data_IF_276391416156
#
_entry.id   IF_276391416156
#
_cell.length_a   1.000
_cell.length_b   1.000
_cell.length_c   1.000
_cell.angle_alpha   90.00
_cell.angle_beta   90.00
_cell.angle_gamma   90.00
#
_symmetry.space_group_name_H-M   'P 1'
#
loop_
_entity.id
_entity.type
_entity.pdbx_description
1 polymer ?
#
# COMPACT_ATOMS: atom_id res chain seq x y z
N UNK A 1 -18.03 0.54 6.66
CA UNK A 1 -17.24 1.08 5.40
C UNK A 1 -17.88 2.01 4.72
N UNK A 2 -18.96 2.31 4.98
CA UNK A 2 -19.90 3.68 4.50
C UNK A 2 -18.74 4.45 4.84
N UNK A 3 -19.46 6.05 4.26
CA UNK A 3 -18.87 7.44 5.27
C UNK A 3 -19.39 7.49 6.05
N UNK A 4 -19.36 7.71 7.53
CA UNK A 4 -20.26 8.14 8.58
C UNK A 4 -20.98 9.10 8.72
N UNK A 5 -22.11 8.93 9.07
CA UNK A 5 -23.10 9.72 8.55
C UNK A 5 -23.59 10.93 9.52
N UNK A 6 -22.53 11.02 10.48
CA UNK A 6 -22.12 12.06 11.32
C UNK A 6 -21.30 13.39 10.58
N UNK A 7 -20.63 12.67 9.39
CA UNK A 7 -19.79 13.83 8.64
C UNK A 7 -20.31 13.61 7.09
N UNK A 8 -21.83 12.67 6.97
CA UNK A 8 -22.60 12.92 5.44
C UNK A 8 -23.66 13.76 5.75
N UNK A 9 -23.86 14.26 6.70
CA UNK A 9 -25.20 14.78 6.79
C UNK A 9 -24.60 16.65 6.44
N UNK A 10 -24.85 17.54 5.54
CA UNK A 10 -24.65 18.66 5.01
C UNK A 10 -24.63 19.76 6.05
N UNK A 11 -25.72 19.37 6.89
CA UNK A 11 -26.06 20.77 8.10
C UNK A 11 -25.16 20.22 9.24
N UNK A 12 -24.55 19.03 9.33
CA UNK A 12 -23.16 18.68 10.41
C UNK A 12 -21.92 20.24 10.44
N UNK A 13 -21.49 20.62 11.82
CA UNK A 13 -20.47 20.98 11.47
C UNK A 13 -18.56 19.77 11.14
N UNK A 14 -19.02 18.49 10.61
CA UNK A 14 -17.98 17.92 10.30
C UNK A 14 -18.36 17.65 9.00
N UNK A 15 -19.41 18.61 8.39
CA UNK A 15 -19.21 17.99 6.66
C UNK A 15 -18.24 19.04 6.08
N UNK A 16 -17.71 18.30 4.99
CA UNK A 16 -17.61 18.95 3.73
C UNK A 16 -17.80 18.92 2.42
N UNK A 17 -17.77 20.16 1.82
CA UNK A 17 -18.54 20.04 0.46
C UNK A 17 -17.67 19.78 -0.68
N UNK A 18 -16.32 19.48 -0.21
CA UNK A 18 -15.42 19.27 -1.15
C UNK A 18 -14.86 17.52 -1.05
N UNK A 19 -15.81 16.95 -1.34
CA UNK A 19 -15.78 15.25 -1.31
C UNK A 19 -16.64 14.81 -2.54
N UNK A 20 -16.23 13.67 -3.03
CA UNK A 20 -16.62 12.82 -3.84
C UNK A 20 -17.97 12.51 -4.07
N UNK A 21 -19.11 13.19 -4.54
CA UNK A 21 -20.58 13.62 -4.82
C UNK A 21 -20.88 11.70 -5.23
N UNK A 22 -20.44 11.07 -5.58
CA UNK A 22 -20.18 9.53 -5.99
C UNK A 22 -20.09 8.35 -5.24
N UNK A 23 -20.07 8.92 -3.85
CA UNK A 23 -19.35 8.70 -2.71
C UNK A 23 -20.04 8.66 -1.34
N UNK A 24 -20.94 9.41 -1.55
CA UNK A 24 -21.75 9.59 -0.18
C UNK A 24 -22.23 8.14 0.15
N UNK A 25 -23.00 8.18 1.17
CA UNK A 25 -23.61 7.16 2.28
C UNK A 25 -25.13 6.64 1.08
N UNK A 26 -25.13 5.17 0.12
CA UNK A 26 -24.71 4.62 0.94
C UNK A 26 -23.21 3.46 0.06
N UNK A 27 -22.40 4.15 -0.39
CA UNK A 27 -21.70 3.86 -0.83
C UNK A 27 -20.79 3.31 -0.08
N UNK A 28 -19.98 2.10 -0.40
CA UNK A 28 -19.07 1.63 0.13
C UNK A 28 -17.62 2.40 -0.27
N UNK A 29 -16.50 2.42 0.57
CA UNK A 29 -15.52 2.77 0.56
C UNK A 29 -14.68 1.76 -0.30
N UNK A 30 -13.80 1.58 -1.34
CA UNK A 30 -12.93 1.21 -1.93
C UNK A 30 -11.54 1.52 -1.13
N UNK A 31 -10.90 0.02 -0.70
CA UNK A 31 -9.84 -0.02 -0.52
C UNK A 31 -8.44 -0.34 -1.65
N UNK A 32 -8.96 -0.94 -2.66
CA UNK A 32 -8.20 -0.55 -3.97
C UNK A 32 -8.61 0.50 -5.07
N UNK A 33 -9.24 1.24 -4.27
CA UNK A 33 -9.46 2.60 -5.41
C UNK A 33 -8.78 3.13 -6.31
N UNK A 34 -9.24 3.03 -7.47
CA UNK A 34 -8.71 2.88 -9.12
C UNK A 34 -9.62 4.54 -9.52
N UNK A 35 -8.69 5.29 -10.21
CA UNK A 35 -9.37 6.66 -10.79
C UNK A 35 -9.78 6.34 -12.28
N UNK A 36 -9.25 4.94 -13.21
CA UNK A 36 -9.76 4.36 -13.83
C UNK A 36 -11.42 3.82 -14.08
N UNK A 37 -11.76 3.52 -12.73
CA UNK A 37 -13.29 3.57 -12.55
C UNK A 37 -13.78 4.26 -11.27
N UNK A 38 -13.47 5.82 -11.45
CA UNK A 38 -13.62 6.31 -10.55
C UNK A 38 -15.18 6.24 -9.50
N UNK A 39 -16.11 5.10 -10.38
CA UNK A 39 -17.48 5.01 -9.68
C UNK A 39 -17.75 4.09 -8.95
N UNK A 40 -16.50 2.86 -8.97
CA UNK A 40 -16.25 1.80 -8.68
C UNK A 40 -16.91 1.46 -6.98
N UNK A 41 -17.99 0.79 -6.60
CA UNK A 41 -18.10 -0.06 -5.34
C UNK A 41 -17.94 -0.12 -4.71
N UNK A 42 -16.87 -0.12 -3.77
CA UNK A 42 -16.50 -1.07 -3.18
C UNK A 42 -17.04 -2.79 -2.29
N UNK A 43 -16.24 -3.39 -2.77
CA UNK A 43 -16.38 -4.78 -2.18
C UNK A 43 -15.87 -5.06 -0.76
N UNK A 44 -17.06 -5.98 -0.21
CA UNK A 44 -16.47 -6.26 1.52
C UNK A 44 -15.21 -6.91 2.26
N UNK A 45 -15.69 -8.28 1.29
CA UNK A 45 -14.38 -9.25 0.79
C UNK A 45 -13.04 -8.62 0.29
N UNK A 46 -13.14 -7.94 -1.07
CA UNK A 46 -12.09 -7.40 -1.12
C UNK A 46 -11.62 -6.24 -0.40
N UNK A 47 -12.02 -5.52 0.64
CA UNK A 47 -11.67 -4.33 1.17
C UNK A 47 -11.17 -5.21 2.52
N UNK A 48 -11.83 -6.59 3.45
CA UNK A 48 -11.25 -7.61 4.50
C UNK A 48 -9.89 -7.99 3.89
N UNK A 49 -10.08 -8.75 2.73
CA UNK A 49 -8.89 -9.22 2.04
C UNK A 49 -7.55 -8.50 1.99
N UNK A 50 -7.46 -6.84 1.64
CA UNK A 50 -6.58 -5.87 1.56
C UNK A 50 -6.41 -5.48 3.08
N UNK A 51 -7.46 -5.33 3.84
CA UNK A 51 -6.58 -5.32 4.79
C UNK A 51 -5.19 -6.09 5.69
N UNK A 52 -6.19 -7.59 5.76
CA UNK A 52 -5.15 -8.53 6.00
C UNK A 52 -3.75 -8.33 5.21
N UNK A 53 -4.10 -8.29 3.94
CA UNK A 53 -2.36 -8.35 3.60
C UNK A 53 -1.56 -7.20 3.43
N UNK A 54 -2.10 -5.70 3.69
CA UNK A 54 -1.63 -5.15 4.36
C UNK A 54 -0.89 -4.78 5.75
N UNK A 55 -1.50 -5.08 6.81
CA UNK A 55 -1.43 -5.27 8.24
C UNK A 55 -0.62 -6.74 8.63
N UNK A 56 -1.12 -7.81 7.77
CA UNK A 56 -0.21 -9.32 7.98
C UNK A 56 0.50 -9.60 7.15
N UNK A 57 0.59 -9.48 6.26
CA UNK A 57 1.49 -10.21 4.42
C UNK A 57 2.73 -9.27 4.47
N UNK A 58 1.94 -8.20 3.93
CA UNK A 58 3.08 -7.00 3.78
C UNK A 58 3.44 -5.97 5.12
N UNK A 59 2.89 -6.29 6.49
CA UNK A 59 2.94 -5.97 7.41
C UNK A 59 3.88 -6.77 8.13
N UNK A 60 4.76 -7.67 8.15
CA UNK A 60 5.17 -8.88 8.73
C UNK A 60 6.47 -8.44 9.68
N UNK A 61 6.90 -7.54 9.32
CA UNK A 61 8.20 -7.02 10.06
C UNK A 61 8.07 -4.93 9.86
N UNK A 62 8.79 -4.66 11.11
CA UNK A 62 9.24 -3.19 11.07
C UNK A 62 9.27 -2.41 9.84
N UNK A 63 10.30 -2.73 8.76
CA UNK A 63 11.05 -2.06 7.79
C UNK A 63 9.21 -2.39 6.38
N UNK A 64 8.84 -3.07 6.87
CA UNK A 64 7.57 -3.38 5.64
C UNK A 64 6.44 -2.77 6.05
N UNK A 65 6.13 -2.18 7.59
CA UNK A 65 4.51 -1.85 8.02
C UNK A 65 4.89 -0.20 8.39
N UNK A 66 6.04 0.58 9.07
CA UNK A 66 6.29 1.55 9.29
C UNK A 66 7.40 2.13 7.83
N UNK A 67 7.82 1.61 7.09
CA UNK A 67 8.36 2.20 5.99
C UNK A 67 9.95 2.12 6.37
N UNK A 68 10.94 3.18 5.63
CA UNK A 68 12.25 2.63 5.54
C UNK A 68 12.42 3.85 5.86
N UNK A 69 13.76 4.04 6.84
CA UNK A 69 14.60 4.81 7.31
C UNK A 69 14.48 6.68 6.36
N UNK A 70 14.30 7.57 7.61
CA UNK A 70 14.09 8.16 6.66
C UNK A 70 15.00 9.62 7.83
N UNK A 71 16.21 10.15 7.09
CA UNK A 71 17.44 11.05 8.56
C UNK A 71 17.45 12.61 7.93
N UNK A 72 18.01 13.06 9.04
CA UNK A 72 18.35 14.56 8.39
C UNK A 72 19.22 14.63 7.38
N UNK A 73 19.68 14.92 5.85
CA UNK A 73 20.58 15.35 4.88
C UNK A 73 19.72 13.94 4.25
N UNK A 74 19.04 13.18 3.85
CA UNK A 74 18.81 12.30 3.63
C UNK A 74 17.42 12.87 1.80
N UNK A 75 17.73 12.54 1.02
CA UNK A 75 16.51 12.54 -0.29
C UNK A 75 15.09 12.55 0.61
N UNK A 76 13.87 12.94 0.10
CA UNK A 76 12.80 12.89 0.86
C UNK A 76 12.30 11.31 -0.01
N UNK A 77 11.23 10.81 0.48
CA UNK A 77 10.09 9.81 0.50
C UNK A 77 11.22 8.53 0.08
N UNK A 78 11.80 8.07 1.09
CA UNK A 78 12.90 6.71 1.37
C UNK A 78 12.41 5.49 0.92
N UNK A 79 10.68 5.15 1.15
CA UNK A 79 9.73 4.32 0.53
C UNK A 79 8.51 4.06 2.06
N UNK A 80 7.55 4.31 1.81
CA UNK A 80 6.58 4.07 2.53
C UNK A 80 6.21 3.16 2.98
N UNK A 81 5.94 2.52 4.02
CA UNK A 81 5.07 1.80 4.66
C UNK A 81 3.93 0.74 4.46
N UNK A 82 3.50 -0.36 4.46
CA UNK A 82 2.45 -0.96 3.89
C UNK A 82 0.87 -0.21 4.22
N UNK A 83 0.84 0.59 5.10
CA UNK A 83 -0.30 0.98 6.22
C UNK A 83 -0.69 2.25 5.19
N UNK A 84 0.80 2.70 5.10
CA UNK A 84 0.75 4.31 4.56
C UNK A 84 0.32 4.29 2.88
N UNK A 85 1.10 2.99 2.28
CA UNK A 85 0.52 2.99 0.80
C UNK A 85 -0.65 2.95 0.63
N UNK A 86 -1.47 1.56 1.26
CA UNK A 86 -2.76 0.97 1.25
C UNK A 86 -2.94 0.44 2.51
N UNK A 87 -4.24 0.80 3.08
CA UNK A 87 -5.45 1.47 2.68
C UNK A 87 -5.16 2.74 3.13
N UNK A 88 -4.47 3.47 3.20
CA UNK A 88 -4.56 5.13 3.33
C UNK A 88 -4.56 5.48 2.21
N UNK A 89 -3.66 5.71 1.06
CA UNK A 89 -3.51 6.24 0.02
C UNK A 89 -5.16 6.37 -0.86
N UNK A 90 -5.84 4.85 -1.02
CA UNK A 90 -6.85 4.59 -1.57
C UNK A 90 -7.99 5.62 -0.78
N UNK A 91 -8.27 5.18 0.39
CA UNK A 91 -8.87 6.62 1.10
C UNK A 91 -9.12 7.54 1.09
N UNK A 92 -7.61 8.25 0.95
CA UNK A 92 -7.77 9.34 0.10
C UNK A 92 -8.01 9.89 -0.84
N UNK A 93 -7.85 9.19 -2.02
CA UNK A 93 -8.20 8.88 -3.14
C UNK A 93 -9.64 9.38 -3.32
N UNK A 94 -10.41 8.33 -2.41
CA UNK A 94 -11.96 8.00 -2.61
C UNK A 94 -12.48 9.31 -2.07
N UNK A 95 -12.08 9.70 -1.09
CA UNK A 95 -12.75 10.99 -0.44
C UNK A 95 -12.79 11.97 -1.26
N UNK A 96 -11.61 12.60 -1.58
CA UNK A 96 -11.58 13.89 -2.59
C UNK A 96 -12.51 14.17 -3.32
N UNK A 97 -13.09 15.32 -3.66
CA UNK A 97 -13.83 15.75 -4.45
C UNK A 97 -12.97 15.67 -6.20
N UNK A 98 -12.99 14.72 -7.25
CA UNK A 98 -12.50 14.30 -8.34
C UNK A 98 -12.76 15.91 -9.62
N UNK A 99 -13.85 16.52 -9.14
CA UNK A 99 -13.84 17.32 -9.93
C UNK A 99 -12.80 19.25 -9.62
N UNK A 100 -12.50 18.60 -8.57
CA UNK A 100 -11.61 20.31 -7.69
C UNK A 100 -10.56 19.94 -8.53
N UNK A 101 -9.80 20.89 -9.29
CA UNK A 101 -8.54 21.40 -9.70
C UNK A 101 -7.43 20.27 -9.53
N UNK A 102 -7.50 20.01 -8.02
CA UNK A 102 -6.13 18.82 -7.77
C UNK A 102 -6.89 18.14 -6.10
N UNK A 103 -8.01 17.51 -6.78
CA UNK A 103 -8.71 16.20 -6.06
C UNK A 103 -9.35 16.95 -4.87
N UNK A 104 -8.98 18.33 -4.43
CA UNK A 104 -9.36 18.54 -2.78
C UNK A 104 -11.16 18.08 -2.06
N UNK A 105 -10.98 17.99 -1.33
CA UNK A 105 -9.66 18.15 0.20
C UNK A 105 -9.27 16.83 0.44
N UNK A 106 -9.57 15.96 0.43
CA UNK A 106 -8.81 14.99 0.83
C UNK A 106 -7.83 14.33 0.26
N UNK A 107 -8.13 14.68 -1.46
CA UNK A 107 -7.54 13.71 -2.32
C UNK A 107 -6.18 14.46 -2.63
N UNK A 108 -5.92 15.48 -1.59
CA UNK A 108 -4.38 15.86 -1.59
C UNK A 108 -3.67 16.50 -0.14
N UNK A 109 -2.65 16.25 0.04
CA UNK A 109 -1.72 16.61 1.04
C UNK A 109 -2.15 17.83 1.50
N UNK A 110 -1.81 18.78 0.57
CA UNK A 110 -1.87 20.43 1.07
C UNK A 110 -3.32 20.18 1.45
N UNK A 111 -4.23 19.90 1.18
CA UNK A 111 -6.13 20.58 1.95
C UNK A 111 -6.39 18.97 2.48
N UNK A 112 -5.73 17.76 2.44
CA UNK A 112 -6.61 17.25 3.24
C UNK A 112 -7.06 17.17 4.61
N UNK A 113 -6.28 17.97 5.62
CA UNK A 113 -6.92 18.16 6.73
C UNK A 113 -7.58 19.37 6.86
N UNK A 114 -8.30 20.33 6.06
CA UNK A 114 -9.32 21.11 5.77
C UNK A 114 -10.55 20.19 6.00
N UNK A 115 -10.77 18.79 5.78
CA UNK A 115 -11.76 18.06 5.69
C UNK A 115 -12.09 17.56 7.43
N UNK A 116 -13.49 17.44 8.29
CA UNK A 116 -12.71 17.22 9.40
C UNK A 116 -12.93 15.40 9.09
N UNK A 117 -13.01 14.99 8.68
CA UNK A 117 -12.87 13.54 8.21
C UNK A 117 -11.35 12.57 8.08
N UNK A 118 -10.65 13.53 7.61
CA UNK A 118 -8.98 13.13 7.87
C UNK A 118 -8.70 12.64 9.06
N UNK A 119 -9.21 14.07 10.00
CA UNK A 119 -8.69 13.16 11.68
C UNK A 119 -9.37 11.65 12.14
N UNK A 120 -10.47 11.75 11.78
CA UNK A 120 -10.92 10.46 12.20
C UNK A 120 -10.82 9.03 11.14
N UNK A 121 -10.46 9.40 9.65
CA UNK A 121 -9.19 8.46 8.62
C UNK A 121 -8.00 7.96 9.85
N UNK A 122 -7.53 9.31 9.97
CA UNK A 122 -6.04 8.68 10.45
C UNK A 122 -5.72 8.37 12.14
N UNK A 123 -6.82 8.50 12.64
CA UNK A 123 -7.39 7.79 13.67
C UNK A 123 -7.23 6.33 13.46
N UNK A 124 -7.88 6.27 12.65
CA UNK A 124 -7.82 4.95 11.71
C UNK A 124 -6.90 3.80 12.09
N UNK A 125 -5.82 4.89 11.14
CA UNK A 125 -4.61 4.54 10.76
C UNK A 125 -3.60 4.58 12.14
N UNK A 126 -3.60 5.46 12.62
CA UNK A 126 -3.00 5.11 14.46
C UNK A 126 -3.70 3.99 15.21
N UNK A 127 -4.72 3.95 15.06
CA UNK A 127 -5.31 2.06 15.65
C UNK A 127 -4.81 1.22 14.99
N UNK A 128 -4.58 1.26 13.49
CA UNK A 128 -3.91 -0.21 13.19
C UNK A 128 -2.27 -0.21 13.35
N UNK A 129 -1.98 0.75 14.04
CA UNK A 129 -0.38 0.69 14.61
C UNK A 129 -0.53 -0.27 15.73
N UNK A 130 -1.09 0.43 16.71
CA UNK A 130 -1.86 -0.74 17.66
C UNK A 130 -2.03 -1.93 17.76
N UNK A 131 -2.83 -1.86 16.47
CA UNK A 131 -3.40 -3.47 16.19
C UNK A 131 -2.10 -4.17 16.03
N UNK A 132 -1.42 -4.02 14.82
CA UNK A 132 -0.37 -4.91 14.36
C UNK A 132 0.71 -4.90 15.45
N UNK A 133 0.78 -4.16 16.35
CA UNK A 133 1.34 -4.63 17.70
C UNK A 133 1.04 -6.47 18.38
N UNK A 134 0.00 -6.38 18.30
CA UNK A 134 -0.75 -7.24 18.91
C UNK A 134 -0.75 -8.61 18.25
N UNK A 135 -0.46 -8.52 16.88
CA UNK A 135 -0.62 -10.49 15.92
C UNK A 135 0.94 -10.52 16.36
N UNK A 136 1.77 -10.52 17.42
CA UNK A 136 3.18 -10.91 17.29
C UNK A 136 4.09 -11.01 16.41
N UNK A 137 4.71 -12.00 16.23
CA UNK A 137 6.00 -12.63 15.40
C UNK A 137 7.03 -11.05 15.74
N UNK A 138 7.52 -10.73 14.77
CA UNK A 138 8.25 -9.52 14.62
C UNK A 138 7.96 -8.13 14.56
N UNK A 139 6.37 -8.14 14.85
CA UNK A 139 5.87 -6.74 14.73
C UNK A 139 5.83 -5.94 15.40
N UNK A 140 6.95 -5.53 15.77
CA UNK A 140 7.61 -4.35 17.05
C UNK A 140 7.95 -3.27 16.29
N UNK A 141 7.97 -1.89 17.04
CA UNK A 141 8.39 -0.83 16.82
C UNK A 141 10.02 -0.68 17.21
N UNK A 142 10.46 -0.09 16.14
CA UNK A 142 12.07 0.14 15.43
C UNK A 142 12.69 0.80 17.11
N UNK A 143 13.98 -0.15 17.03
CA UNK A 143 14.86 0.22 18.04
C UNK A 143 15.85 1.21 17.89
N UNK A 144 15.73 1.17 16.17
CA UNK A 144 16.98 2.57 15.81
C UNK A 144 16.90 3.91 16.76
N UNK A 145 18.15 4.57 17.08
CA UNK A 145 17.88 5.78 18.12
C UNK A 145 17.34 7.15 17.14
N UNK A 146 18.32 7.10 15.97
CA UNK A 146 17.69 8.08 14.97
C UNK A 146 16.04 8.06 14.79
N UNK A 147 15.50 7.06 15.06
CA UNK A 147 13.93 6.94 14.84
C UNK A 147 13.45 7.17 15.81
N UNK A 148 13.68 6.56 17.31
CA UNK A 148 13.49 6.74 18.45
C UNK A 148 13.66 8.49 18.99
N UNK A 149 14.50 9.28 18.29
CA UNK A 149 15.11 10.47 19.16
C UNK A 149 14.47 11.33 17.47
N UNK A 150 14.21 10.77 16.71
CA UNK A 150 13.61 12.20 15.88
C UNK A 150 12.65 12.52 16.57
N UNK A 151 12.43 13.94 16.12
CA UNK A 151 11.68 15.03 17.17
C UNK A 151 10.83 15.96 16.21
N UNK A 152 9.92 16.31 16.65
CA UNK A 152 8.97 16.89 15.75
C UNK A 152 7.82 18.19 16.95
N UNK A 153 7.69 19.44 15.83
CA UNK A 153 7.51 20.73 17.01
C UNK A 153 5.64 20.85 16.54
N UNK A 154 4.93 20.91 17.83
CA UNK A 154 3.38 20.81 17.79
C UNK A 154 2.81 22.13 18.80
N UNK A 155 1.82 22.46 18.40
CA UNK A 155 1.35 24.02 18.90
C UNK A 155 0.41 22.88 20.00
N UNK A 156 0.62 23.30 21.65
CA UNK A 156 -0.66 22.15 22.21
C UNK A 156 -2.10 23.08 22.51
N UNK A 157 -2.59 22.53 23.31
CA UNK A 157 -4.31 23.28 23.79
C UNK A 157 -3.82 25.05 23.96
N UNK A 158 -2.51 24.99 24.97
CA UNK A 158 -2.49 26.19 25.70
C UNK A 158 -1.45 27.19 24.61
N UNK A 159 -1.68 27.11 23.57
CA UNK A 159 -1.04 27.70 22.54
C UNK A 159 0.64 27.89 22.61
N UNK A 160 1.44 26.76 22.98
CA UNK A 160 2.82 26.61 23.10
C UNK A 160 3.28 25.79 22.61
N UNK A 161 4.36 25.99 21.94
CA UNK A 161 5.15 25.23 21.26
C UNK A 161 5.90 23.87 21.52
N UNK A 162 5.17 23.02 21.77
CA UNK A 162 6.40 21.90 21.81
C UNK A 162 7.27 20.86 21.01
N UNK A 163 8.08 20.35 21.79
CA UNK A 163 8.85 19.58 21.63
C UNK A 163 8.33 18.22 21.64
N UNK A 164 7.94 17.12 20.67
CA UNK A 164 8.24 16.08 21.06
C UNK A 164 8.51 15.23 20.35
N UNK A 165 9.38 13.71 20.43
CA UNK A 165 9.87 12.77 20.78
C UNK A 165 9.01 11.41 19.43
N UNK A 166 9.59 11.02 19.32
CA UNK A 166 9.02 9.19 18.56
C UNK A 166 8.82 8.48 19.45
N UNK A 167 9.95 8.21 20.75
CA UNK A 167 9.79 7.02 21.89
C UNK A 167 8.91 7.76 22.56
N UNK A 168 8.18 8.76 22.71
CA UNK A 168 6.96 9.17 23.66
C UNK A 168 6.18 9.03 23.16
N UNK A 169 5.71 8.60 22.17
CA UNK A 169 4.49 7.89 21.36
C UNK A 169 4.04 6.38 21.13
N UNK A 170 5.38 6.17 21.94
CA UNK A 170 5.32 4.64 21.01
C UNK A 170 3.85 3.72 21.95
N UNK A 171 3.25 4.64 23.43
CA UNK A 171 2.63 3.84 24.05
C UNK A 171 1.40 4.65 24.65
N UNK A 172 0.26 3.81 23.55
CA UNK A 172 -1.03 5.09 23.54
C UNK A 172 -1.45 5.33 24.83
N UNK A 173 -1.36 4.62 25.85
CA UNK A 173 -1.89 4.57 27.38
C UNK A 173 -0.68 5.68 28.08
N UNK A 174 0.47 6.25 28.35
CA UNK A 174 1.06 7.19 28.34
C UNK A 174 0.68 8.38 27.57
N UNK A 175 -0.13 8.33 26.99
CA UNK A 175 -0.80 9.57 26.08
C UNK A 175 -1.59 10.12 26.25
N UNK A 176 -2.61 9.03 27.24
CA UNK A 176 -3.97 9.48 28.26
C UNK A 176 -4.61 8.97 27.34
N UNK A 177 -4.94 7.83 26.08
CA UNK A 177 -5.82 7.59 25.28
C UNK A 177 -5.82 5.74 24.68
N UNK A 178 -7.03 5.81 24.54
CA UNK A 178 -7.24 4.09 24.00
C UNK A 178 -8.23 4.30 23.00
N UNK A 179 -8.36 3.00 22.07
CA UNK A 179 -9.43 2.81 21.20
C UNK A 179 -10.32 1.58 22.22
N UNK A 180 -11.87 1.91 21.61
CA UNK A 180 -12.50 1.20 21.62
C UNK A 180 -12.23 -0.48 21.37
N UNK A 181 -12.38 -1.17 21.59
CA UNK A 181 -12.85 -2.62 21.17
C UNK A 181 -13.33 -3.06 20.62
N UNK A 182 -13.69 -3.51 19.55
CA UNK A 182 -14.27 -3.70 18.21
C UNK A 182 -13.97 -4.34 17.29
N UNK A 183 -14.90 -5.61 16.73
CA UNK A 183 -14.32 -7.13 15.57
C UNK A 183 -13.42 -6.67 15.13
N UNK A 184 -13.03 -7.30 14.52
CA UNK A 184 -11.85 -7.07 13.75
C UNK A 184 -11.94 -7.97 12.53
N UNK A 185 -12.66 -8.25 12.02
CA UNK A 185 -13.15 -9.13 10.59
C UNK A 185 -11.99 -9.68 9.56
N UNK A 186 -11.36 -8.46 9.53
CA UNK A 186 -10.03 -8.97 8.02
C UNK A 186 -8.88 -10.07 8.87
N UNK A 187 -8.89 -10.57 10.36
CA UNK A 187 -7.90 -11.24 10.95
C UNK A 187 -8.25 -12.44 9.92
N UNK A 188 -9.25 -12.64 9.56
CA UNK A 188 -10.34 -14.07 8.74
C UNK A 188 -10.10 -14.22 7.52
N UNK A 189 -9.05 -13.12 6.86
CA UNK A 189 -9.54 -12.80 5.24
C UNK A 189 -8.55 -13.11 4.38
N UNK A 190 -7.55 -14.24 4.91
CA UNK A 190 -6.46 -14.48 4.41
C UNK A 190 -6.84 -14.77 2.72
N UNK A 191 -6.13 -13.83 1.37
CA UNK A 191 -6.07 -14.33 -0.02
C UNK A 191 -6.13 -15.22 -0.44
N UNK A 192 -6.55 -15.90 -1.23
CA UNK A 192 -6.81 -17.14 -1.74
C UNK A 192 -6.20 -17.55 -2.76
N UNK A 193 -5.23 -18.48 -3.18
CA UNK A 193 -4.97 -18.39 -5.09
C UNK A 193 -6.11 -18.70 -5.50
N UNK A 194 -5.94 -18.37 -6.60
CA UNK A 194 -7.38 -18.11 -8.02
C UNK A 194 -7.34 -19.25 -8.62
N UNK A 195 -6.80 -20.12 -8.38
CA UNK A 195 -6.51 -21.67 -9.03
C UNK A 195 -5.90 -22.61 -7.76
N UNK A 196 -6.50 -23.46 -7.47
CA UNK A 196 -6.46 -24.71 -6.11
C UNK A 196 -5.11 -25.23 -6.96
N UNK A 197 -4.56 -25.52 -6.01
CA UNK A 197 -3.24 -26.25 -5.73
C UNK A 197 -2.96 -27.26 -6.36
N UNK A 198 -4.29 -27.91 -7.20
CA UNK A 198 -4.26 -29.05 -8.27
C UNK A 198 -3.72 -28.79 -9.67
N UNK A 199 -3.91 -27.39 -10.15
CA UNK A 199 -3.16 -27.68 -11.61
C UNK A 199 -2.01 -27.05 -11.91
N UNK A 200 -0.84 -27.77 -11.45
CA UNK A 200 0.43 -27.62 -12.23
C UNK A 200 0.38 -27.36 -13.27
N UNK A 201 0.01 -26.44 -13.97
CA UNK A 201 0.48 -26.09 -15.72
C UNK A 201 1.90 -26.11 -15.43
N UNK A 202 2.80 -27.30 -15.98
CA UNK A 202 4.26 -27.19 -16.30
C UNK A 202 4.38 -25.83 -17.18
N UNK A 203 5.35 -25.32 -16.88
CA UNK A 203 5.62 -23.68 -17.77
C UNK A 203 6.05 -24.28 -18.79
N UNK A 204 5.44 -25.00 -19.25
CA UNK A 204 5.62 -25.49 -20.99
C UNK A 204 4.27 -24.70 -21.58
N UNK A 205 3.98 -24.09 -22.35
CA UNK A 205 3.90 -23.63 -23.81
C UNK A 205 2.36 -23.60 -23.49
N UNK A 206 1.50 -23.10 -23.71
CA UNK A 206 0.52 -22.67 -24.01
C UNK A 206 0.04 -21.31 -23.80
N UNK A 207 0.21 -20.09 -25.10
CA UNK A 207 0.09 -18.86 -25.13
C UNK A 207 -1.24 -18.15 -26.25
N UNK A 208 -1.91 -17.79 -24.92
CA UNK A 208 -3.81 -17.39 -25.20
C UNK A 208 -3.27 -15.64 -26.10
N UNK A 209 -3.68 -15.20 -26.75
CA UNK A 209 -3.56 -13.88 -27.44
C UNK A 209 -3.03 -12.70 -26.67
N UNK A 210 -3.59 -12.83 -25.47
CA UNK A 210 -3.12 -11.46 -24.27
C UNK A 210 -2.01 -11.97 -23.98
N UNK A 211 -1.83 -13.29 -23.90
CA UNK A 211 -0.61 -13.76 -22.93
C UNK A 211 0.61 -13.96 -23.99
N UNK A 212 0.03 -13.82 -25.07
CA UNK A 212 1.32 -14.14 -25.98
C UNK A 212 2.42 -12.32 -26.40
N UNK A 213 1.70 -11.23 -26.06
CA UNK A 213 2.12 -9.91 -26.32
C UNK A 213 3.20 -9.75 -24.82
N UNK A 214 2.29 -10.41 -23.69
CA UNK A 214 2.73 -10.38 -22.63
C UNK A 214 4.07 -11.20 -22.18
N UNK A 215 3.73 -12.38 -22.98
CA UNK A 215 5.55 -13.39 -23.23
C UNK A 215 6.53 -12.72 -23.78
N UNK A 216 6.08 -11.96 -24.93
CA UNK A 216 6.83 -11.13 -26.00
C UNK A 216 7.41 -10.18 -25.05
N UNK A 217 6.46 -9.24 -24.61
CA UNK A 217 7.51 -8.13 -23.63
C UNK A 217 8.16 -8.75 -22.47
N UNK A 218 7.99 -9.87 -22.19
CA UNK A 218 8.64 -10.38 -21.19
C UNK A 218 10.17 -10.81 -21.09
N UNK A 219 10.17 -11.03 -22.40
CA UNK A 219 11.66 -11.52 -22.91
C UNK A 219 12.69 -10.14 -22.98
N UNK A 220 12.36 -9.08 -22.82
CA UNK A 220 13.23 -7.93 -23.35
C UNK A 220 12.81 -6.76 -22.26
N UNK A 221 12.20 -6.84 -21.81
CA UNK A 221 12.43 -5.44 -20.20
C UNK A 221 13.58 -5.24 -20.07
N UNK A 222 14.11 -4.00 -20.40
CA UNK A 222 14.76 -2.84 -20.16
C UNK A 222 14.73 -2.02 -18.98
N UNK A 223 15.57 -2.22 -17.85
CA UNK A 223 15.55 -1.53 -17.06
C UNK A 223 16.29 0.11 -17.14
N UNK A 224 15.95 1.30 -17.15
CA UNK A 224 14.95 1.83 -16.33
C UNK A 224 13.85 1.67 -17.18
N UNK A 225 12.62 0.97 -16.79
CA UNK A 225 11.46 1.09 -17.78
C UNK A 225 10.24 1.98 -17.21
N UNK A 226 9.95 2.57 -18.67
CA UNK A 226 8.49 3.73 -18.11
C UNK A 226 7.20 2.67 -18.25
N UNK A 227 6.34 2.97 -16.95
CA UNK A 227 5.23 1.91 -17.23
C UNK A 227 4.36 2.53 -18.06
N UNK A 228 4.15 2.45 -19.36
CA UNK A 228 2.82 2.95 -19.70
C UNK A 228 1.30 1.85 -20.22
N UNK A 229 2.04 0.33 -19.86
CA UNK A 229 1.12 -0.35 -20.16
C UNK A 229 1.44 -1.55 -19.29
N UNK A 230 0.63 -2.67 -19.66
CA UNK A 230 1.25 -3.87 -18.88
C UNK A 230 2.57 -4.79 -18.61
N UNK A 231 3.50 -4.85 -17.83
CA UNK A 231 4.71 -5.16 -18.21
C UNK A 231 4.87 -6.73 -17.33
N UNK A 232 5.19 -8.22 -17.98
CA UNK A 232 5.59 -9.28 -17.14
C UNK A 232 7.11 -9.32 -17.08
N UNK A 233 7.66 -9.64 -15.76
CA UNK A 233 9.04 -10.10 -16.21
C UNK A 233 9.64 -11.10 -15.09
N UNK A 234 10.83 -11.91 -15.77
CA UNK A 234 10.74 -13.23 -14.57
C UNK A 234 12.23 -12.39 -13.80
N UNK A 235 11.88 -12.53 -12.34
CA UNK A 235 12.37 -11.73 -11.17
C UNK A 235 13.64 -13.17 -10.60
N UNK A 236 14.47 -13.20 -10.37
CA UNK A 236 15.20 -14.34 -9.68
C UNK A 236 14.93 -14.45 -8.26
N UNK A 237 14.63 -15.57 -7.66
CA UNK A 237 14.82 -15.31 -6.17
C UNK A 237 15.89 -15.83 -5.42
N UNK A 238 16.20 -15.14 -4.42
CA UNK A 238 17.42 -15.60 -3.63
C UNK A 238 18.19 -16.52 -2.85
N UNK A 239 16.81 -17.49 -2.66
CA UNK A 239 16.88 -18.94 -2.07
C UNK A 239 15.56 -19.26 -2.43
N UNK A 240 15.40 -20.40 -2.84
CA UNK A 240 14.20 -21.39 -3.05
C UNK A 240 14.13 -22.53 -1.47
N UNK A 241 13.21 -23.01 -1.24
CA UNK A 241 12.74 -24.03 -0.47
C UNK A 241 13.11 -23.88 0.91
N UNK A 242 13.30 -22.77 1.45
CA UNK A 242 13.82 -22.26 2.57
C UNK A 242 12.40 -22.98 4.12
N UNK A 243 14.06 -23.16 4.69
CA UNK A 243 12.95 -23.93 5.91
C UNK A 243 12.23 -23.15 6.60
N UNK A 244 11.25 -23.23 7.67
CA UNK A 244 10.58 -22.43 8.60
C UNK A 244 11.00 -22.13 9.26
N UNK A 245 12.41 -21.75 9.78
CA UNK A 245 13.37 -21.02 10.87
C UNK A 245 13.39 -20.18 9.92
N UNK A 246 14.01 -20.00 8.52
CA UNK A 246 14.92 -18.81 7.30
C UNK A 246 13.93 -18.25 7.38
N UNK A 247 12.66 -18.75 7.22
CA UNK A 247 11.21 -17.88 7.04
C UNK A 247 10.85 -16.60 7.99
N UNK A 248 11.03 -17.33 9.14
CA UNK A 248 11.03 -16.68 10.30
C UNK A 248 11.95 -15.49 10.51
N UNK A 249 13.29 -16.04 10.37
CA UNK A 249 14.59 -14.94 10.39
C UNK A 249 14.76 -13.85 9.44
N UNK A 250 14.26 -14.05 8.17
CA UNK A 250 13.98 -13.57 7.36
C UNK A 250 12.66 -13.35 6.51
N UNK A 251 12.21 -12.19 6.11
CA UNK A 251 11.19 -12.29 5.27
C UNK A 251 11.59 -12.01 3.54
N UNK A 252 10.94 -13.18 2.71
CA UNK A 252 11.05 -13.25 1.26
C UNK A 252 10.83 -11.27 0.66
N UNK A 253 11.27 -10.79 0.18
CA UNK A 253 10.05 -9.12 -0.05
C UNK A 253 10.74 -8.76 -1.44
N UNK A 254 9.20 -8.43 -2.16
CA UNK A 254 10.02 -8.12 -3.16
C UNK A 254 10.07 -6.19 -3.22
N UNK A 255 11.11 -5.96 -4.17
CA UNK A 255 11.56 -4.52 -3.95
C UNK A 255 11.68 -4.16 -5.66
N UNK A 256 10.31 -3.05 -5.52
CA UNK A 256 10.02 -2.25 -7.03
C UNK A 256 11.00 -0.65 -6.23
N UNK A 257 12.43 -0.67 -7.20
CA UNK A 257 13.41 0.56 -6.87
C UNK A 257 13.34 1.34 -7.99
N UNK A 258 13.38 3.08 -7.43
CA UNK A 258 13.75 4.26 -7.81
C UNK A 258 12.12 4.01 -8.81
N UNK A 259 11.17 4.33 -8.04
CA UNK A 259 9.91 4.76 -8.49
C UNK A 259 9.50 6.25 -9.01
N UNK A 260 10.19 6.60 -10.19
CA UNK A 260 10.36 8.14 -10.60
C UNK A 260 9.01 8.60 -11.18
N UNK A 261 8.09 9.84 -10.74
CA UNK A 261 7.30 10.59 -10.98
C UNK A 261 7.24 12.01 -10.69
N UNK A 262 6.24 12.59 -10.83
CA UNK A 262 5.67 14.05 -10.51
C UNK A 262 4.75 13.77 -9.48
N UNK A 263 5.13 14.42 -8.52
CA UNK A 263 4.75 14.76 -7.23
C UNK A 263 3.16 15.37 -7.10
N UNK A 264 3.12 16.03 -7.79
CA UNK A 264 1.17 16.49 -7.91
C UNK A 264 0.50 16.25 -9.09
N UNK A 265 1.18 14.50 -9.26
CA UNK A 265 0.15 13.48 -10.13
C UNK A 265 -0.21 12.22 -9.63
N UNK A 266 -1.18 12.13 -9.70
CA UNK A 266 -1.48 10.67 -8.65
C UNK A 266 -1.39 9.05 -9.38
N UNK A 267 -0.16 8.31 -8.60
CA UNK A 267 -0.02 7.50 -9.19
C UNK A 267 -0.74 6.03 -9.07
N UNK A 268 -1.28 5.38 -9.61
CA UNK A 268 -1.41 2.99 -8.65
C UNK A 268 -1.21 2.69 -10.06
N UNK A 269 -0.31 1.61 -9.77
CA UNK A 269 0.20 0.40 -10.28
C UNK A 269 -0.51 -0.59 -9.79
N UNK A 270 -0.73 -1.82 -9.70
CA UNK A 270 -1.11 -3.22 -9.35
C UNK A 270 -0.21 -3.93 -9.17
N UNK A 271 0.55 -5.10 -9.07
CA UNK A 271 1.68 -6.20 -9.22
C UNK A 271 0.87 -7.10 -8.27
N UNK A 272 1.25 -7.77 -9.32
CA UNK A 272 0.77 -9.68 -9.49
C UNK A 272 2.48 -10.30 -9.50
N UNK A 273 1.75 -12.27 -8.75
CA UNK A 273 3.23 -12.80 -8.87
C UNK A 273 2.73 -14.06 -9.59
N UNK A 274 2.97 -14.73 -10.63
CA UNK A 274 2.59 -15.67 -11.37
C UNK A 274 0.84 -15.92 -11.66
N UNK A 275 0.80 -14.48 -12.34
CA UNK A 275 -0.41 -13.98 -13.05
C UNK A 275 -0.07 -14.65 -14.46
N UNK A 276 -1.18 -16.02 -14.49
CA UNK A 276 -0.71 -16.57 -15.59
C UNK A 276 -1.93 -16.84 -16.45
N UNK A 277 -3.15 -15.77 -16.19
CA UNK A 277 -4.33 -15.90 -17.00
C UNK A 277 -5.18 -14.53 -17.43
N UNK A 278 -5.64 -14.08 -18.71
CA UNK A 278 -6.48 -12.80 -18.98
C UNK A 278 -7.51 -13.11 -18.62
N UNK A 279 -7.90 -13.52 -17.61
CA UNK A 279 -9.03 -13.13 -16.46
C UNK A 279 -8.64 -12.64 -15.36
N UNK A 280 -9.87 -11.57 -14.64
CA UNK A 280 -9.76 -10.44 -13.98
C UNK A 280 -9.49 -11.05 -12.39
N UNK A 281 -7.88 -11.11 -11.85
CA UNK A 281 -7.19 -11.18 -10.49
C UNK A 281 -7.95 -10.08 -9.72
N UNK A 282 -8.33 -10.17 -8.33
CA UNK A 282 -9.07 -9.24 -7.90
C UNK A 282 -8.31 -9.14 -6.33
N UNK A 283 -8.44 -8.15 -5.40
CA UNK A 283 -7.65 -8.36 -4.44
C UNK A 283 -7.86 -9.60 -3.12
N UNK A 284 -8.89 -9.97 -3.54
CA UNK A 284 -9.58 -11.14 -2.49
C UNK A 284 -8.37 -12.45 -3.08
N UNK A 285 -7.69 -12.33 -4.35
CA UNK A 285 -6.91 -13.38 -4.54
C UNK A 285 -5.18 -13.25 -4.67
N UNK A 286 -4.59 -14.61 -4.23
CA UNK A 286 -3.06 -14.49 -3.63
C UNK A 286 -2.30 -14.19 -4.34
N UNK A 287 -2.44 -14.31 -6.14
CA UNK A 287 -1.76 -13.52 -6.83
C UNK A 287 -1.81 -12.08 -6.71
N UNK A 288 -2.17 -11.18 -6.09
CA UNK A 288 -2.55 -10.20 -6.12
C UNK A 288 -1.55 -10.12 -5.15
N UNK A 289 -0.48 -9.36 -5.11
CA UNK A 289 0.86 -9.06 -4.22
C UNK A 289 0.53 -7.64 -3.35
N UNK A 290 0.04 -7.23 -3.93
CA UNK A 290 -0.30 -5.03 -3.50
C UNK A 290 -0.43 -4.23 -4.67
N UNK A 291 -0.67 -3.05 -4.49
CA UNK A 291 -0.08 -2.34 -5.76
C UNK A 291 0.66 -0.81 -4.78
N UNK A 292 1.70 -0.11 -5.73
CA UNK A 292 1.96 1.49 -5.33
C UNK A 292 0.37 2.07 -5.55
N UNK A 293 0.56 3.28 -4.48
CA UNK A 293 -0.53 4.26 -4.43
C UNK A 293 0.01 5.45 -4.20
N UNK A 294 0.37 6.76 -4.77
CA UNK A 294 0.82 7.90 -4.18
C UNK A 294 -0.43 8.66 -3.99
N UNK A 295 -0.54 9.34 -3.37
CA UNK A 295 -1.65 10.71 -3.25
C UNK A 295 -0.55 11.81 -3.98
N UNK A 296 -1.35 12.92 -4.50
CA UNK A 296 -0.64 13.95 -4.99
C UNK A 296 -0.43 15.20 -3.95
N UNK A 297 0.94 15.77 -4.01
CA UNK A 297 1.67 16.35 -3.13
C UNK A 297 1.97 18.10 -3.39
N UNK A 298 0.85 18.78 -4.24
CA UNK A 298 1.17 20.35 -4.83
C UNK A 298 1.84 21.09 -4.03
N UNK A 299 3.02 21.61 -4.22
CA UNK A 299 3.56 22.88 -3.62
C UNK A 299 3.59 23.82 -4.34
N UNK A 300 3.13 24.84 -4.38
CA UNK A 300 2.93 26.59 -5.31
C UNK A 300 4.48 26.60 -6.18
N UNK A 301 5.54 26.28 -5.08
CA UNK A 301 7.11 26.31 -5.62
C UNK A 301 7.99 25.49 -5.97
N UNK A 302 8.00 24.37 -5.92
CA UNK A 302 8.84 23.25 -6.31
C UNK A 302 7.85 21.90 -6.62
N UNK A 303 7.49 21.79 -7.91
CA UNK A 303 7.15 20.19 -8.40
C UNK A 303 8.20 19.86 -8.61
N UNK A 304 8.69 19.39 -7.80
CA UNK A 304 10.12 18.17 -7.81
C UNK A 304 9.69 16.71 -8.21
N UNK A 305 9.79 15.82 -9.03
CA UNK A 305 10.09 14.38 -8.98
C UNK A 305 10.41 14.15 -8.12
N UNK A 306 9.66 13.29 -7.69
CA UNK A 306 9.62 12.00 -6.55
C UNK A 306 10.46 11.06 -7.04
N UNK A 307 11.14 10.27 -5.96
CA UNK A 307 11.93 8.71 -6.13
C UNK A 307 11.59 7.90 -5.47
N UNK A 308 11.23 7.00 -5.16
CA UNK A 308 10.55 6.13 -3.82
C UNK A 308 10.82 4.83 -4.24
N UNK A 309 10.27 4.00 -3.67
CA UNK A 309 10.39 2.12 -3.84
C UNK A 309 9.13 1.80 -2.99
N UNK A 310 8.60 0.53 -3.44
CA UNK A 310 8.19 -0.36 -3.43
C UNK A 310 8.40 -1.63 -2.31
N UNK A 311 8.21 -2.00 -1.29
CA UNK A 311 8.72 -3.45 -0.31
C UNK A 311 7.18 -4.07 -0.42
N UNK A 312 7.15 -5.60 -0.98
CA UNK A 312 5.75 -6.12 -0.68
C UNK A 312 6.53 -7.91 -0.18
N UNK A 313 5.61 -8.15 0.85
CA UNK A 313 6.30 -9.41 1.53
C UNK A 313 5.60 -10.51 0.92
N UNK A 314 6.73 -11.17 0.11
CA UNK A 314 6.47 -12.95 -0.98
C UNK A 314 6.12 -13.84 0.29
N UNK A 315 6.98 -14.19 1.37
CA UNK A 315 6.67 -15.47 2.18
C UNK A 315 5.36 -16.31 1.93
N UNK A 316 4.49 -15.44 2.78
CA UNK A 316 3.17 -16.50 3.31
C UNK A 316 2.88 -16.47 1.34
N UNK A 317 3.05 -15.29 0.45
CA UNK A 317 2.43 -15.53 -0.98
C UNK A 317 3.07 -16.67 -1.61
N UNK A 318 3.78 -17.02 -2.07
CA UNK A 318 4.93 -18.31 -1.78
C UNK A 318 4.51 -19.33 -2.18
N UNK A 319 4.50 -19.69 -0.78
CA UNK A 319 3.88 -20.67 0.10
C UNK A 319 2.18 -20.49 -0.04
N UNK A 320 1.12 -20.04 -0.59
CA UNK A 320 -0.07 -20.04 -0.83
C UNK A 320 0.08 -20.64 -2.14
N UNK A 321 0.53 -20.01 -3.38
CA UNK A 321 1.11 -20.19 -4.65
C UNK A 321 1.66 -21.71 -4.90
N UNK A 322 2.67 -22.29 -3.93
CA UNK A 322 3.13 -23.52 -3.91
C UNK A 322 4.38 -23.34 -5.29
N UNK A 323 4.81 -21.98 -4.75
CA UNK A 323 6.24 -21.91 -5.81
C UNK A 323 7.19 -21.74 -5.38
N UNK A 324 7.03 -22.83 -3.92
CA UNK A 324 8.81 -22.41 -2.94
C UNK A 324 9.93 -22.97 -3.22
N UNK A 325 9.74 -23.80 -4.50
CA UNK A 325 10.97 -24.52 -5.11
C UNK A 325 10.95 -23.83 -6.40
N UNK A 326 10.33 -22.79 -6.87
CA UNK A 326 10.92 -22.27 -7.84
C UNK A 326 12.09 -21.45 -7.59
N UNK A 327 12.88 -20.89 -8.84
CA UNK A 327 14.51 -20.43 -8.45
C UNK A 327 13.90 -19.04 -9.54
N UNK A 328 12.61 -18.67 -9.59
CA UNK A 328 12.12 -17.43 -10.06
C UNK A 328 11.03 -17.27 -9.98
N UNK A 329 10.32 -16.16 -10.32
CA UNK A 329 9.03 -15.91 -10.08
C UNK A 329 8.00 -14.90 -11.42
N UNK A 330 7.44 -14.97 -12.04
CA UNK A 330 6.95 -13.74 -12.48
C UNK A 330 6.02 -12.78 -11.92
N UNK A 331 6.79 -11.53 -12.14
CA UNK A 331 6.05 -9.98 -11.56
C UNK A 331 5.82 -9.56 -12.88
N UNK A 332 4.26 -9.33 -12.68
CA UNK A 332 3.43 -8.67 -13.39
C UNK A 332 3.07 -7.50 -12.96
N UNK A 333 3.15 -5.73 -13.28
CA UNK A 333 2.99 -4.80 -13.47
C UNK A 333 1.68 -4.43 -14.18
N UNK A 334 0.83 -3.79 -13.71
CA UNK A 334 -0.60 -3.37 -14.31
C UNK A 334 -0.51 -1.86 -13.89
N UNK A 335 -0.30 -1.01 -14.80
CA UNK A 335 -0.69 0.67 -14.31
C UNK A 335 -2.24 0.86 -14.80
N UNK A 336 -2.40 1.85 -13.15
CA UNK A 336 -4.05 2.21 -13.42
C UNK A 336 -4.24 3.17 -13.60
N UNK A 337 -3.95 4.35 -12.45
CA UNK A 337 -3.75 5.64 -13.24
C UNK A 337 -2.24 6.01 -13.13
N UNK A 338 -2.05 7.40 -13.64
CA UNK A 338 -0.55 7.59 -13.82
C UNK A 338 0.61 7.04 -14.95
N UNK A 339 -0.60 6.03 -16.06
CA UNK A 339 0.34 5.69 -17.41
C UNK A 339 0.44 6.43 -18.18
N UNK A 340 2.11 5.73 -18.46
CA UNK A 340 3.28 6.21 -19.15
C UNK A 340 3.65 7.78 -18.08
N UNK A 341 3.90 7.84 -17.01
CA UNK A 341 4.42 9.31 -16.11
C UNK A 341 5.34 8.42 -14.75
N UNK A 342 5.34 7.10 -14.93
CA UNK A 342 6.13 6.24 -13.94
C UNK A 342 7.73 5.79 -14.51
N UNK A 343 8.75 6.17 -14.19
CA UNK A 343 9.69 5.21 -14.07
C UNK A 343 10.27 4.40 -13.53
N UNK A 344 10.37 3.08 -13.44
CA UNK A 344 10.75 2.23 -12.41
C UNK A 344 12.20 1.86 -12.84
N UNK A 345 13.22 1.90 -11.94
CA UNK A 345 14.66 1.79 -12.13
C UNK A 345 14.99 0.20 -12.33
N UNK A 346 14.30 -0.55 -11.23
CA UNK A 346 14.60 -2.03 -11.33
C UNK A 346 13.72 -2.72 -10.34
N UNK A 347 13.60 -4.02 -10.72
CA UNK A 347 12.61 -4.91 -9.88
C UNK A 347 14.11 -5.95 -9.28
N UNK A 348 13.73 -6.52 -8.17
CA UNK A 348 14.58 -7.77 -7.79
C UNK A 348 13.46 -8.16 -6.35
N UNK A 349 14.36 -9.43 -5.56
CA UNK A 349 13.68 -9.78 -4.72
C UNK A 349 14.67 -10.41 -3.58
N UNK A 350 14.84 -9.12 -2.47
CA UNK A 350 15.84 -10.07 -0.81
C UNK A 350 15.42 -10.45 -0.27
N UNK A 351 16.07 -10.74 1.01
CA UNK A 351 15.70 -11.30 2.46
C UNK A 351 16.02 -10.39 2.99
N UNK A 352 15.37 -9.97 3.91
CA UNK A 352 14.91 -8.59 4.73
C UNK A 352 14.80 -9.20 6.43
N UNK A 353 16.23 -8.86 6.95
CA UNK A 353 16.48 -9.04 8.47
C UNK A 353 16.05 -7.89 9.43
N UNK A 354 14.92 -8.00 9.93
CA UNK A 354 14.75 -6.83 10.73
C UNK A 354 14.47 -7.37 12.20
#
# INVERSE_FOLDING_TARGET
MQLPSIYADPKSPLYDPLRNANHQPPTLVDLDFNLDDPNAVGDISSNLSIMYRQIVTNGKTSTLFLGSAYRAGDEPDPGAGSLENVPHGPVHGWTGDINQPNDENMGNFYSAARDPIFYSHHSNVDRMWSIWKTLGGKRRDFTDSDWLESGFLFYDENKNLVRVKVKDCLDTTKLGYVYQEVDIPWLKSKPKPRKPKVQKSTLAQTFGVGAAHAAETSRNVKFPLVLDSVVSTMVKRPKKSRSKKEKEEEEEVLVIEGIEFERNVAVKFDVFINDEDDKLIRPDNTEFAGSFVSVPHSHKHKNKKMVTNLRLGLTDLLEELDVEDDDSVRVTLVPRYGKGRVKIRSIKIELLAD
#
